data_IF_853410467839
#
_entry.id   IF_853410467839
#
_cell.length_a   1.000
_cell.length_b   1.000
_cell.length_c   1.000
_cell.angle_alpha   90.00
_cell.angle_beta   90.00
_cell.angle_gamma   90.00
#
_symmetry.space_group_name_H-M   'P 1'
#
loop_
_entity.id
_entity.type
_entity.pdbx_description
1 polymer ?
#
# COMPACT_ATOMS: atom_id res chain seq x y z
N UNK A 1 9.33 60.92 19.75
CA UNK A 1 8.50 61.02 20.23
C UNK A 1 7.78 59.46 20.34
N UNK A 2 8.15 59.31 21.87
CA UNK A 2 7.32 59.33 22.87
C UNK A 2 6.50 57.95 23.30
N UNK A 3 6.84 56.56 23.71
CA UNK A 3 6.34 56.71 25.14
C UNK A 3 5.21 55.91 25.12
N UNK A 4 5.34 54.47 25.60
CA UNK A 4 4.55 53.66 26.87
C UNK A 4 4.63 52.20 27.39
N UNK A 5 5.76 51.75 27.50
CA UNK A 5 5.85 51.63 29.10
C UNK A 5 4.62 51.09 29.78
N UNK A 6 4.40 49.63 29.87
CA UNK A 6 3.84 49.07 30.94
C UNK A 6 4.58 47.65 31.45
N UNK A 7 5.38 48.20 32.40
CA UNK A 7 6.13 47.57 32.93
C UNK A 7 5.29 46.11 33.86
N UNK A 8 5.66 44.51 33.86
CA UNK A 8 5.36 44.20 34.73
C UNK A 8 6.57 43.28 35.67
N UNK A 9 6.68 43.72 36.71
CA UNK A 9 7.45 43.09 37.68
C UNK A 9 7.49 41.87 38.14
N UNK A 10 8.17 41.11 37.88
CA UNK A 10 8.27 40.05 38.50
C UNK A 10 9.74 39.09 39.24
N UNK A 11 9.50 39.39 40.76
CA UNK A 11 10.35 39.43 41.82
C UNK A 11 11.83 38.24 41.62
N UNK A 12 12.90 39.04 41.84
CA UNK A 12 14.02 38.44 42.26
C UNK A 12 14.11 37.52 43.52
N UNK A 13 14.03 36.35 43.10
CA UNK A 13 14.41 35.51 44.92
C UNK A 13 15.63 34.92 43.93
N UNK A 14 16.60 35.34 44.48
CA UNK A 14 17.80 34.24 44.51
C UNK A 14 17.74 33.02 45.67
N UNK A 15 18.05 31.96 44.58
CA UNK A 15 18.47 30.53 45.51
C UNK A 15 19.58 30.08 45.52
N UNK A 16 20.42 30.38 45.49
CA UNK A 16 21.66 29.63 45.75
C UNK A 16 21.53 28.03 46.28
N UNK A 17 21.63 26.89 45.42
CA UNK A 17 21.32 25.81 45.25
C UNK A 17 22.07 25.08 44.62
N UNK A 18 23.42 24.65 44.90
CA UNK A 18 24.17 23.26 44.85
C UNK A 18 23.99 22.59 43.34
N UNK A 19 24.59 22.73 42.51
CA UNK A 19 24.75 21.79 41.49
C UNK A 19 25.57 20.43 42.07
N UNK A 20 24.21 19.73 42.36
CA UNK A 20 24.20 18.23 42.61
C UNK A 20 23.98 17.44 41.39
N UNK A 21 25.31 17.21 41.16
CA UNK A 21 26.12 16.35 39.70
C UNK A 21 25.29 15.02 40.12
N UNK A 22 24.00 14.46 40.25
CA UNK A 22 23.64 12.95 39.58
C UNK A 22 24.00 12.37 38.95
N UNK A 23 25.46 12.08 38.46
CA UNK A 23 25.72 10.94 37.48
C UNK A 23 25.01 9.85 37.74
N UNK A 24 24.21 9.62 37.06
CA UNK A 24 22.89 8.29 36.54
C UNK A 24 24.05 7.66 35.58
N UNK A 25 24.40 6.41 36.44
CA UNK A 25 24.71 5.53 35.65
C UNK A 25 24.57 5.37 34.67
N UNK A 26 25.21 4.92 33.30
CA UNK A 26 24.70 4.48 31.63
C UNK A 26 24.62 2.96 32.37
N UNK A 27 23.30 2.83 32.37
CA UNK A 27 22.51 1.35 32.50
C UNK A 27 22.54 0.89 31.35
N UNK A 28 22.27 0.23 30.67
CA UNK A 28 21.60 -0.20 29.25
C UNK A 28 20.34 0.02 28.92
N UNK A 29 20.43 1.30 28.02
CA UNK A 29 19.09 1.34 27.59
C UNK A 29 18.60 0.26 26.73
N UNK A 30 17.58 -1.18 27.61
CA UNK A 30 16.95 -1.61 27.16
C UNK A 30 15.53 -0.75 26.58
N UNK A 31 15.89 -0.92 25.41
CA UNK A 31 14.48 -0.36 24.35
C UNK A 31 13.31 -1.72 24.55
N UNK A 32 12.17 -1.34 25.63
CA UNK A 32 11.07 -1.93 25.64
C UNK A 32 10.21 -2.00 24.73
N UNK A 33 10.92 -2.55 23.29
CA UNK A 33 9.77 -2.85 22.30
C UNK A 33 8.17 -2.79 22.79
N UNK A 34 7.75 -2.30 22.53
CA UNK A 34 6.05 -2.62 23.13
C UNK A 34 6.04 -3.93 22.36
N UNK A 35 5.37 -4.84 22.53
CA UNK A 35 4.50 -6.03 22.05
C UNK A 35 3.90 -5.42 20.77
N UNK A 36 4.46 -6.14 19.81
CA UNK A 36 3.54 -5.87 18.52
C UNK A 36 1.76 -6.07 18.42
N UNK A 37 1.18 -5.31 18.84
CA UNK A 37 -0.22 -5.26 18.89
C UNK A 37 -1.26 -6.32 18.22
N UNK A 38 -1.61 -7.07 18.46
CA UNK A 38 -2.53 -8.09 17.50
C UNK A 38 -3.42 -7.10 16.22
N UNK A 39 -2.75 -6.69 15.63
CA UNK A 39 -3.38 -6.21 14.27
C UNK A 39 -3.35 -7.93 14.06
N UNK A 40 -5.03 -8.01 13.85
CA UNK A 40 -5.38 -9.77 13.06
C UNK A 40 -4.74 -10.27 12.15
N UNK A 41 -4.19 -11.18 12.19
CA UNK A 41 -2.94 -11.42 11.36
C UNK A 41 -3.77 -11.34 9.91
N UNK A 42 -3.52 -10.73 8.18
CA UNK A 42 -3.86 -10.62 7.49
C UNK A 42 -4.02 -12.09 6.51
N UNK A 43 -4.45 -12.24 5.71
CA UNK A 43 -4.47 -13.56 4.95
C UNK A 43 -3.40 -13.68 4.77
N UNK A 44 -3.01 -15.10 4.95
CA UNK A 44 -1.47 -15.95 4.62
C UNK A 44 -1.16 -15.53 3.25
N UNK A 45 0.05 -15.20 2.88
CA UNK A 45 0.78 -15.15 1.86
C UNK A 45 1.78 -16.83 1.20
N UNK A 46 0.89 -17.41 0.87
CA UNK A 46 1.49 -18.64 0.29
C UNK A 46 1.59 -19.20 -1.02
N UNK A 47 2.67 -19.02 -1.39
CA UNK A 47 3.66 -19.64 -2.77
C UNK A 47 3.43 -20.83 -2.86
N UNK A 48 2.71 -21.93 -2.20
CA UNK A 48 2.46 -23.01 -2.47
C UNK A 48 0.80 -23.37 -2.67
N UNK A 49 0.03 -22.06 -2.60
CA UNK A 49 -1.40 -22.69 -2.42
C UNK A 49 -2.18 -22.06 -3.84
N UNK A 50 -2.56 -23.03 -4.71
CA UNK A 50 -3.46 -22.73 -5.92
C UNK A 50 -4.37 -21.26 -6.13
N UNK A 51 -4.13 -20.70 -7.33
CA UNK A 51 -4.53 -19.24 -7.37
C UNK A 51 -6.11 -18.97 -7.03
N UNK A 52 -6.91 -19.90 -6.88
CA UNK A 52 -8.61 -20.22 -6.89
C UNK A 52 -8.85 -20.73 -5.65
N UNK A 53 -7.98 -21.17 -5.38
CA UNK A 53 -8.08 -22.00 -3.68
C UNK A 53 -7.93 -20.73 -2.30
N UNK A 54 -8.90 -19.71 -2.49
CA UNK A 54 -8.97 -18.97 -1.40
C UNK A 54 -8.78 -19.35 -0.19
N UNK A 55 -9.60 -20.14 0.31
CA UNK A 55 -9.90 -21.04 1.16
C UNK A 55 -7.86 -20.96 2.02
N UNK A 56 -7.40 -21.67 1.16
CA UNK A 56 -5.98 -21.89 1.61
C UNK A 56 -4.86 -20.68 2.28
N UNK A 57 -5.50 -19.65 1.67
CA UNK A 57 -4.79 -17.94 2.16
C UNK A 57 -5.79 -17.22 3.38
N UNK A 58 -6.86 -17.30 3.02
CA UNK A 58 -7.98 -16.48 3.69
C UNK A 58 -8.84 -17.57 5.19
N UNK A 59 -8.50 -18.98 5.35
CA UNK A 59 -9.38 -19.80 6.40
C UNK A 59 -10.56 -19.47 6.18
N UNK A 60 -10.71 -19.25 7.47
CA UNK A 60 -11.84 -19.34 7.73
C UNK A 60 -13.11 -17.89 7.42
N UNK A 61 -12.31 -16.84 6.78
CA UNK A 61 -12.66 -15.63 6.51
C UNK A 61 -13.48 -16.10 4.62
N UNK A 62 -14.69 -15.75 5.27
CA UNK A 62 -15.59 -15.72 3.96
C UNK A 62 -15.37 -14.71 3.06
N UNK A 63 -14.34 -14.59 1.84
CA UNK A 63 -14.24 -13.39 1.36
C UNK A 63 -14.93 -13.36 -0.57
N UNK A 64 -15.84 -14.25 -1.12
CA UNK A 64 -16.72 -14.45 -1.93
C UNK A 64 -18.27 -14.61 -1.10
N UNK A 65 -19.15 -13.71 -2.05
CA UNK A 65 -20.34 -13.68 -1.79
C UNK A 65 -21.07 -15.16 -1.52
N UNK A 66 -22.21 -15.21 -0.96
CA UNK A 66 -22.95 -16.58 -0.83
C UNK A 66 -23.12 -17.78 -1.03
N UNK A 67 -23.66 -16.94 -2.79
CA UNK A 67 -23.79 -17.63 -4.23
C UNK A 67 -22.93 -17.62 -4.88
N UNK A 68 -21.47 -17.44 -4.26
CA UNK A 68 -20.47 -17.78 -5.52
C UNK A 68 -20.30 -19.53 -5.90
N UNK A 69 -19.65 -19.58 -6.99
CA UNK A 69 -19.23 -21.04 -7.11
C UNK A 69 -17.82 -21.71 -6.55
N UNK A 70 -17.86 -22.68 -6.56
CA UNK A 70 -16.24 -23.21 -6.18
C UNK A 70 -15.38 -22.41 -6.70
N UNK A 71 -14.31 -22.09 -6.30
CA UNK A 71 -12.97 -21.13 -7.22
C UNK A 71 -11.87 -22.34 -7.33
N UNK A 72 -11.93 -23.63 -6.46
CA UNK A 72 -10.41 -24.02 -5.72
C UNK A 72 -9.39 -24.74 -7.23
N UNK A 73 -10.09 -24.91 -8.19
CA UNK A 73 -9.35 -25.65 -9.41
C UNK A 73 -9.57 -24.34 -10.35
N UNK A 74 -10.37 -23.09 -10.11
CA UNK A 74 -10.57 -22.34 -11.35
C UNK A 74 -9.18 -21.67 -11.98
N UNK A 75 -8.70 -21.32 -12.86
CA UNK A 75 -7.69 -20.27 -13.15
C UNK A 75 -8.52 -19.07 -13.72
N UNK A 76 -7.47 -18.30 -13.62
CA UNK A 76 -7.59 -16.67 -14.45
C UNK A 76 -8.73 -16.52 -15.31
N UNK A 77 -8.85 -17.25 -16.74
CA UNK A 77 -9.52 -17.81 -17.57
C UNK A 77 -10.96 -17.60 -16.89
N UNK A 78 -10.88 -19.06 -16.39
CA UNK A 78 -12.54 -19.28 -15.83
C UNK A 78 -12.99 -18.77 -15.33
N UNK A 79 -12.63 -17.58 -14.41
CA UNK A 79 -13.22 -16.49 -13.69
C UNK A 79 -14.22 -15.66 -14.71
N UNK A 80 -13.19 -15.15 -15.21
CA UNK A 80 -13.35 -14.52 -16.41
C UNK A 80 -14.91 -14.89 -17.51
N UNK A 81 -15.06 -16.02 -17.34
CA UNK A 81 -16.46 -16.75 -18.28
C UNK A 81 -17.55 -16.18 -17.34
N UNK A 82 -17.62 -15.37 -15.74
CA UNK A 82 -18.51 -15.12 -15.27
C UNK A 82 -18.29 -13.80 -15.05
N UNK A 83 -17.02 -13.18 -14.92
CA UNK A 83 -16.81 -11.42 -14.43
C UNK A 83 -16.20 -10.66 -15.67
N UNK A 84 -16.70 -10.75 -17.18
CA UNK A 84 -15.82 -9.88 -17.89
C UNK A 84 -16.55 -8.62 -18.13
N UNK A 85 -17.99 -8.76 -17.78
CA UNK A 85 -19.21 -7.65 -17.64
C UNK A 85 -18.68 -6.67 -16.43
N UNK A 86 -19.03 -5.12 -16.66
CA UNK A 86 -19.09 -3.85 -15.77
C UNK A 86 -19.55 -4.54 -14.40
N UNK A 87 -20.57 -5.30 -14.28
CA UNK A 87 -21.60 -5.14 -13.13
C UNK A 87 -21.35 -6.41 -12.28
N UNK A 88 -20.07 -7.12 -13.11
CA UNK A 88 -19.68 -8.23 -12.22
C UNK A 88 -18.04 -8.15 -11.95
N UNK A 89 -17.56 -7.20 -12.78
CA UNK A 89 -16.17 -6.77 -12.90
C UNK A 89 -15.11 -7.54 -11.23
N UNK A 90 -14.12 -7.96 -11.52
CA UNK A 90 -13.22 -8.44 -10.57
C UNK A 90 -12.26 -6.94 -10.13
N UNK A 91 -12.54 -6.00 -11.34
CA UNK A 91 -11.43 -4.86 -11.10
C UNK A 91 -11.77 -4.03 -10.14
N UNK A 92 -11.05 -3.70 -9.20
CA UNK A 92 -11.19 -3.10 -7.93
C UNK A 92 -11.44 -3.47 -6.66
N UNK A 93 -12.00 -5.02 -6.83
CA UNK A 93 -12.65 -5.84 -5.83
C UNK A 93 -11.26 -6.30 -5.16
N UNK A 94 -10.54 -6.56 -5.04
CA UNK A 94 -9.34 -7.57 -4.83
C UNK A 94 -7.49 -6.30 -4.84
N UNK A 95 -6.57 -6.55 -3.92
CA UNK A 95 -5.71 -6.21 -4.08
C UNK A 95 -4.91 -7.11 -5.48
N UNK A 96 -4.12 -6.11 -5.69
CA UNK A 96 -3.66 -6.63 -7.31
C UNK A 96 -2.22 -8.15 -7.05
N UNK A 97 -2.16 -7.76 -5.83
CA UNK A 97 -1.30 -9.30 -5.61
C UNK A 97 -2.34 -11.16 -6.25
N UNK A 98 -3.77 -10.24 -6.34
CA UNK A 98 -4.54 -11.76 -6.61
C UNK A 98 -4.63 -11.89 -8.26
N UNK A 99 -4.06 -10.55 -8.70
CA UNK A 99 -4.33 -10.63 -10.11
C UNK A 99 -2.89 -10.82 -10.40
N UNK A 100 -2.01 -11.01 -10.15
CA UNK A 100 -0.03 -11.52 -10.43
C UNK A 100 -0.43 -12.64 -10.22
N UNK A 101 -0.64 -13.29 -9.37
CA UNK A 101 -1.10 -14.63 -8.67
C UNK A 101 -1.78 -15.25 -9.40
N UNK A 102 -2.85 -14.86 -9.64
CA UNK A 102 -3.78 -15.44 -10.66
C UNK A 102 -3.24 -15.64 -12.10
N UNK A 103 -2.13 -14.72 -12.44
CA UNK A 103 -1.83 -14.70 -13.47
C UNK A 103 -0.29 -15.49 -13.71
N UNK A 104 0.59 -16.39 -12.64
CA UNK A 104 1.02 -17.02 -12.18
C UNK A 104 2.54 -16.16 -12.28
N UNK A 105 2.57 -14.80 -11.42
CA UNK A 105 3.47 -14.15 -11.11
C UNK A 105 3.61 -14.42 -9.53
N UNK A 106 4.86 -14.92 -9.16
CA UNK A 106 5.15 -15.53 -8.10
C UNK A 106 5.87 -14.35 -7.01
N UNK A 107 5.78 -14.80 -5.83
CA UNK A 107 6.69 -13.49 -4.56
C UNK A 107 7.79 -13.27 -4.96
N UNK A 108 8.84 -14.30 -5.76
CA UNK A 108 10.06 -14.41 -5.58
C UNK A 108 10.27 -13.28 -7.36
N UNK A 109 9.74 -12.95 -8.00
CA UNK A 109 9.88 -12.57 -9.37
C UNK A 109 10.07 -10.84 -8.66
N UNK A 110 9.14 -10.74 -7.62
CA UNK A 110 9.15 -8.86 -7.10
C UNK A 110 10.00 -8.65 -5.72
N UNK A 111 10.07 -10.28 -5.40
CA UNK A 111 10.63 -10.05 -4.11
C UNK A 111 12.06 -11.04 -4.25
N UNK A 112 13.36 -11.25 -4.94
CA UNK A 112 13.82 -12.63 -4.90
C UNK A 112 14.73 -12.78 -3.37
N UNK A 113 14.80 -11.69 -2.69
CA UNK A 113 15.42 -11.98 -1.62
C UNK A 113 14.85 -12.64 -0.41
N UNK A 114 13.67 -12.98 -1.03
CA UNK A 114 12.23 -13.66 -0.22
C UNK A 114 11.41 -12.63 0.50
N UNK A 115 9.57 -13.60 1.02
CA UNK A 115 8.89 -13.00 0.70
C UNK A 115 8.30 -11.35 1.83
N UNK A 116 9.21 -11.15 2.27
CA UNK A 116 9.51 -10.21 2.85
C UNK A 116 10.91 -9.13 2.53
N UNK A 117 10.57 -8.26 1.78
CA UNK A 117 11.52 -7.34 1.37
C UNK A 117 10.86 -6.09 1.46
N UNK A 118 11.79 -5.00 0.59
CA UNK A 118 11.43 -3.48 0.11
C UNK A 118 10.71 -3.61 -0.56
N UNK A 119 9.81 -2.93 -0.96
CA UNK A 119 8.61 -2.17 -1.55
C UNK A 119 9.31 -2.61 -3.33
N UNK A 120 8.81 -2.55 -4.28
CA UNK A 120 9.26 -3.33 -5.45
C UNK A 120 9.71 -1.91 -6.02
N UNK A 121 10.98 -1.50 -6.99
CA UNK A 121 10.54 -0.60 -7.67
C UNK A 121 9.80 -0.67 -8.77
N UNK A 122 9.59 0.42 -9.42
CA UNK A 122 9.07 1.14 -10.46
C UNK A 122 9.70 -0.02 -12.00
N UNK A 123 10.96 0.18 -12.12
CA UNK A 123 11.72 -0.62 -12.82
C UNK A 123 11.15 -2.29 -12.89
N UNK A 124 10.69 -2.38 -11.50
CA UNK A 124 10.43 -3.74 -11.56
C UNK A 124 9.30 -4.30 -12.81
N UNK A 125 8.01 -3.35 -12.49
CA UNK A 125 7.38 -2.69 -13.18
C UNK A 125 7.02 -2.83 -14.45
N UNK A 126 8.15 -1.84 -14.71
CA UNK A 126 8.28 -2.16 -16.37
C UNK A 126 9.10 -3.76 -17.35
N UNK A 127 9.85 -4.40 -16.21
CA UNK A 127 10.39 -5.60 -16.92
C UNK A 127 9.57 -6.07 -17.31
N UNK A 128 7.73 -6.07 -16.74
CA UNK A 128 6.55 -7.38 -17.57
C UNK A 128 5.87 -5.94 -18.39
N UNK A 129 5.30 -4.74 -17.66
CA UNK A 129 4.59 -4.15 -18.46
C UNK A 129 4.99 -3.29 -19.74
N UNK A 130 6.49 -3.17 -19.90
CA UNK A 130 7.21 -2.49 -20.94
C UNK A 130 7.90 -1.13 -20.33
N UNK A 131 7.89 -0.17 -21.63
CA UNK A 131 8.32 0.98 -20.98
C UNK A 131 6.50 2.13 -20.77
N UNK A 132 6.98 3.26 -20.01
CA UNK A 132 6.24 4.14 -19.80
C UNK A 132 5.28 4.35 -20.72
N UNK A 133 5.77 4.96 -21.98
CA UNK A 133 5.10 5.15 -23.48
C UNK A 133 4.61 3.86 -23.72
N UNK A 134 4.61 2.97 -23.81
CA UNK A 134 4.15 1.77 -23.74
C UNK A 134 2.48 1.57 -22.66
N UNK A 135 2.79 1.86 -21.41
CA UNK A 135 1.89 2.37 -20.65
C UNK A 135 0.69 2.68 -20.94
N UNK A 136 1.47 4.22 -21.04
CA UNK A 136 0.45 5.69 -21.56
C UNK A 136 -0.27 5.08 -22.82
N UNK A 137 0.10 4.64 -23.91
CA UNK A 137 -0.16 4.29 -25.21
C UNK A 137 -1.48 3.39 -24.54
N UNK A 138 -1.29 2.62 -23.81
CA UNK A 138 -2.51 1.58 -23.52
C UNK A 138 -3.80 2.30 -22.92
N UNK A 139 -3.34 3.64 -22.08
CA UNK A 139 -4.60 4.16 -21.58
C UNK A 139 -4.96 5.69 -22.29
N UNK A 140 -4.24 6.16 -23.50
CA UNK A 140 -4.19 7.31 -23.80
C UNK A 140 -6.20 7.29 -24.04
N UNK A 141 -6.64 6.58 -24.29
CA UNK A 141 -8.28 7.26 -24.49
C UNK A 141 -9.19 7.28 -22.91
N UNK A 142 -8.43 7.57 -22.33
CA UNK A 142 -9.17 7.50 -20.81
C UNK A 142 -8.90 8.92 -20.89
N UNK A 143 -9.69 9.91 -20.03
CA UNK A 143 -9.74 11.06 -20.18
C UNK A 143 -10.22 11.39 -18.24
N UNK A 144 -9.09 11.93 -17.41
CA UNK A 144 -7.43 11.97 -17.81
C UNK A 144 -6.77 10.97 -17.84
N UNK A 145 -5.82 11.14 -19.11
CA UNK A 145 -4.76 9.52 -19.14
C UNK A 145 -3.87 9.50 -17.83
N UNK A 146 -4.26 8.65 -17.12
CA UNK A 146 -4.01 8.22 -15.62
C UNK A 146 -2.47 8.39 -16.26
N UNK A 147 -1.78 7.72 -17.27
CA UNK A 147 -0.13 7.23 -17.40
C UNK A 147 0.71 8.17 -18.22
N UNK A 148 -0.04 9.53 -18.47
CA UNK A 148 0.57 10.69 -18.99
C UNK A 148 -0.17 12.10 -18.74
N UNK A 149 0.50 12.46 -16.86
CA UNK A 149 -0.62 13.96 -16.55
C UNK A 149 0.41 14.54 -16.58
N UNK A 150 -0.94 15.47 -16.76
CA UNK A 150 -0.11 17.40 -16.43
C UNK A 150 1.01 17.37 -15.63
N UNK A 151 0.81 16.53 -14.58
CA UNK A 151 1.41 17.00 -13.61
C UNK A 151 3.18 16.31 -13.43
N UNK A 152 3.40 15.12 -13.63
CA UNK A 152 4.02 13.82 -13.66
C UNK A 152 4.12 13.21 -14.56
N UNK A 153 3.48 13.89 -15.96
CA UNK A 153 3.63 13.13 -17.11
C UNK A 153 3.66 11.79 -17.37
N UNK A 154 4.61 10.84 -17.67
CA UNK A 154 4.57 9.58 -18.19
C UNK A 154 5.33 9.03 -16.49
N UNK A 155 5.93 9.50 -16.04
CA UNK A 155 7.12 8.94 -14.83
C UNK A 155 6.66 8.88 -13.70
N UNK A 156 5.25 9.09 -13.40
CA UNK A 156 4.71 8.58 -11.89
C UNK A 156 4.90 7.26 -11.61
N UNK A 157 5.33 7.28 -10.14
CA UNK A 157 5.91 5.93 -9.85
C UNK A 157 4.44 4.88 -9.67
N UNK A 158 4.55 3.59 -10.39
CA UNK A 158 3.35 2.68 -10.06
C UNK A 158 3.00 2.43 -8.95
N UNK A 159 3.50 2.17 -8.15
CA UNK A 159 3.06 2.11 -6.44
C UNK A 159 1.82 2.65 -5.91
N UNK A 160 2.35 4.42 -6.24
CA UNK A 160 1.40 5.58 -6.00
C UNK A 160 -0.34 5.06 -6.20
N UNK A 161 -0.09 4.54 -7.20
CA UNK A 161 -1.94 4.56 -7.63
C UNK A 161 -2.39 2.67 -7.19
N UNK A 162 -0.72 1.47 -7.82
CA UNK A 162 -1.15 0.30 -7.85
C UNK A 162 -1.11 -0.51 -6.78
N UNK A 163 -1.75 -0.83 -5.89
CA UNK A 163 -1.12 -1.42 -4.40
C UNK A 163 -1.35 -3.26 -4.70
N UNK A 164 -0.32 -4.06 -4.45
CA UNK A 164 -0.13 -5.05 -4.72
C UNK A 164 -0.59 -6.14 -3.45
N UNK A 165 -0.53 -5.30 -1.93
CA UNK A 165 -0.83 -5.77 -0.65
C UNK A 165 -2.22 -5.42 -0.40
N UNK A 166 -2.63 -4.26 -0.97
CA UNK A 166 -3.46 -3.56 -0.42
C UNK A 166 -4.60 -3.15 -1.31
N UNK A 167 -5.92 -2.34 -0.79
CA UNK A 167 -6.87 -1.79 -1.70
C UNK A 167 -5.66 -0.69 -2.53
N UNK A 168 -5.95 -0.56 -4.30
CA UNK A 168 -5.25 0.21 -5.09
C UNK A 168 -6.14 1.76 -5.02
N UNK A 169 -5.68 2.52 -5.33
CA UNK A 169 -6.56 3.88 -4.93
C UNK A 169 -6.23 4.97 -6.34
N UNK A 170 -6.79 5.53 -6.19
CA UNK A 170 -6.51 6.80 -6.81
C UNK A 170 -5.72 8.34 -6.41
N UNK A 171 -4.49 7.95 -6.65
CA UNK A 171 -3.52 9.09 -5.99
C UNK A 171 -3.70 10.56 -6.38
N UNK A 172 -4.31 10.98 -7.79
CA UNK A 172 -5.04 11.90 -7.74
C UNK A 172 -5.90 12.37 -7.33
N UNK A 173 -7.19 11.56 -6.27
CA UNK A 173 -7.77 11.84 -6.01
C UNK A 173 -7.84 12.75 -4.22
N UNK A 174 -6.52 12.99 -4.13
CA UNK A 174 -5.90 13.88 -2.83
C UNK A 174 -6.35 15.60 -3.56
N UNK A 175 -5.93 15.55 -4.49
CA UNK A 175 -5.85 16.95 -5.03
C UNK A 175 -7.94 17.34 -6.17
N UNK A 176 -7.73 16.22 -6.69
CA UNK A 176 -9.15 16.26 -7.25
C UNK A 176 -10.20 15.47 -7.35
N UNK A 177 -11.52 16.19 -7.24
CA UNK A 177 -13.10 15.54 -7.33
C UNK A 177 -13.49 14.36 -8.08
N UNK A 178 -12.90 13.83 -9.00
CA UNK A 178 -12.56 12.96 -10.31
C UNK A 178 -12.71 11.91 -9.59
N UNK A 179 -13.39 10.16 -10.06
CA UNK A 179 -12.57 9.01 -10.01
C UNK A 179 -12.50 8.25 -11.16
N UNK A 180 -10.76 7.63 -10.19
CA UNK A 180 -10.85 6.71 -11.52
C UNK A 180 -10.65 5.15 -11.20
N UNK A 181 -11.31 4.43 -11.99
CA UNK A 181 -10.75 3.44 -12.01
C UNK A 181 -9.19 2.38 -11.50
N UNK A 182 -8.68 2.13 -10.77
CA UNK A 182 -7.28 1.65 -10.26
C UNK A 182 -7.30 0.87 -10.09
N UNK A 183 -7.26 -0.44 -11.19
CA UNK A 183 -7.15 -2.19 -11.08
C UNK A 183 -6.77 -2.23 -9.37
#
# INVERSE_FOLDING_TARGET
MERSLFTRLIRLAGLTGLLMVMSWPCGPFVSSQAPASDEAAGPSRLETAPPGDCVACHGSKRVLPADHGETKKMARKDCLECHEEKTKSLRTRMPLSHTHWLGHVSCAECHPSGTSGPAPSTNQCLECHGSFETVARATRGMDPDPHNSPHYGMKLDCDLCHHQHAKSENFCAQCHSWTLSVP
#
